data_IF_500868758820
#
_entry.id   IF_500868758820
#
_cell.length_a   1.000
_cell.length_b   1.000
_cell.length_c   1.000
_cell.angle_alpha   90.00
_cell.angle_beta   90.00
_cell.angle_gamma   90.00
#
_symmetry.space_group_name_H-M   'P 1'
#
loop_
_entity.id
_entity.type
_entity.pdbx_description
1 polymer ?
#
# COMPACT_ATOMS: atom_id res chain seq x y z
N UNK A 1 0.92 -12.48 -4.81
CA UNK A 1 0.06 -12.12 -3.93
C UNK A 1 -1.28 -12.20 -3.94
N UNK A 2 -1.69 -10.39 -4.37
CA UNK A 2 -3.52 -10.62 -5.24
C UNK A 2 -4.05 -11.28 -5.13
N UNK A 3 -3.43 -12.77 -6.42
CA UNK A 3 -3.59 -14.00 -6.86
C UNK A 3 -4.01 -15.01 -5.85
N UNK A 4 -3.46 -14.68 -4.89
CA UNK A 4 -3.77 -15.47 -3.90
C UNK A 4 -4.74 -15.28 -2.93
N UNK A 5 -5.02 -13.73 -2.47
CA UNK A 5 -5.85 -13.22 -1.84
C UNK A 5 -6.99 -12.94 -2.19
N UNK A 6 -7.45 -13.41 -3.63
CA UNK A 6 -8.69 -13.57 -4.60
C UNK A 6 -9.27 -14.79 -4.53
N UNK A 7 -8.19 -15.79 -3.88
CA UNK A 7 -9.15 -16.91 -3.95
C UNK A 7 -9.73 -17.04 -2.69
N UNK A 8 -9.91 -16.01 -1.62
CA UNK A 8 -10.71 -15.61 -0.44
C UNK A 8 -11.71 -15.79 -1.07
N UNK A 9 -12.96 -16.30 0.16
CA UNK A 9 -14.58 -15.87 -0.40
C UNK A 9 -14.66 -14.74 0.00
N UNK A 10 -14.13 -14.26 0.93
CA UNK A 10 -14.57 -12.64 1.85
C UNK A 10 -13.70 -11.54 1.74
N UNK A 11 -13.10 -12.07 0.33
CA UNK A 11 -11.89 -11.06 -0.06
C UNK A 11 -12.13 -10.63 -1.99
N UNK A 12 -11.93 -9.93 -1.96
CA UNK A 12 -12.01 -8.91 -3.47
C UNK A 12 -10.78 -8.18 -3.59
N UNK A 13 -9.92 -8.28 -4.71
CA UNK A 13 -8.64 -7.68 -4.84
C UNK A 13 -8.59 -7.10 -6.17
N UNK A 14 -8.21 -5.78 -6.73
CA UNK A 14 -8.05 -4.75 -7.72
C UNK A 14 -7.05 -6.14 -8.34
N UNK A 15 -7.43 -5.87 -9.62
CA UNK A 15 -6.75 -6.69 -10.62
C UNK A 15 -5.40 -7.19 -11.28
N UNK A 16 -4.55 -5.64 -10.54
CA UNK A 16 -3.27 -5.26 -10.55
C UNK A 16 -3.32 -4.15 -9.51
N UNK A 17 -2.34 -3.67 -9.26
CA UNK A 17 -2.22 -2.53 -8.02
C UNK A 17 -2.89 -0.90 -8.80
N UNK A 18 -3.51 -0.65 -8.02
CA UNK A 18 -4.58 0.37 -8.26
C UNK A 18 -4.14 1.44 -9.42
N UNK A 19 -2.77 1.54 -9.14
CA UNK A 19 -2.40 2.42 -9.72
C UNK A 19 -2.16 2.87 -11.33
N UNK A 20 -2.06 1.20 -11.75
CA UNK A 20 -2.13 0.52 -13.43
C UNK A 20 -3.79 0.57 -13.49
N UNK A 21 -4.52 0.47 -13.53
CA UNK A 21 -6.28 0.30 -13.47
C UNK A 21 -5.87 1.44 -14.87
N UNK A 22 -6.44 1.14 -16.30
CA UNK A 22 -6.71 1.75 -17.24
C UNK A 22 -7.17 3.24 -16.97
N UNK A 23 -8.17 3.37 -16.47
CA UNK A 23 -8.50 4.73 -16.56
C UNK A 23 -8.62 5.41 -15.34
N UNK A 24 -7.71 5.30 -14.83
CA UNK A 24 -7.09 6.24 -13.60
C UNK A 24 -5.36 6.18 -13.55
N UNK A 25 -4.66 5.06 -14.42
CA UNK A 25 -2.72 5.21 -14.48
C UNK A 25 -2.37 6.66 -14.98
N UNK A 26 -2.83 7.09 -15.68
CA UNK A 26 -2.59 8.42 -16.35
C UNK A 26 -1.96 9.42 -15.02
N UNK A 27 -3.14 9.91 -14.73
CA UNK A 27 -3.57 10.45 -13.32
C UNK A 27 -2.86 9.55 -12.18
N UNK A 28 -2.62 8.79 -11.52
CA UNK A 28 -2.10 8.03 -10.59
C UNK A 28 -0.69 7.45 -10.97
N UNK A 29 -0.04 7.49 -12.04
CA UNK A 29 1.36 7.37 -12.23
C UNK A 29 2.04 8.56 -12.66
N UNK A 30 1.49 9.54 -13.04
CA UNK A 30 2.45 10.47 -13.06
C UNK A 30 2.70 11.14 -11.83
N UNK A 31 4.13 11.31 -11.58
CA UNK A 31 4.39 11.73 -10.43
C UNK A 31 3.87 11.01 -8.80
N UNK A 32 3.71 9.34 -9.22
CA UNK A 32 3.43 9.14 -8.20
C UNK A 32 3.66 8.83 -6.67
N UNK A 33 5.00 9.59 -6.88
CA UNK A 33 5.72 9.57 -5.40
C UNK A 33 5.57 10.81 -4.86
N UNK A 34 5.28 11.45 -5.42
CA UNK A 34 4.51 13.19 -5.14
C UNK A 34 3.55 13.12 -3.97
N UNK A 35 3.98 13.69 -2.91
CA UNK A 35 2.87 13.53 -1.57
C UNK A 35 2.11 15.06 -1.75
N UNK A 36 2.36 16.01 -2.59
CA UNK A 36 0.81 17.31 -2.96
C UNK A 36 0.61 17.11 -3.50
N UNK A 37 0.66 16.05 -4.70
CA UNK A 37 0.04 15.77 -6.34
C UNK A 37 -1.81 15.38 -5.66
N UNK A 38 -2.47 16.73 -6.22
CA UNK A 38 -4.07 16.74 -6.03
C UNK A 38 -3.87 15.13 -6.88
N UNK A 39 -5.11 14.78 -6.15
CA UNK A 39 -5.62 13.22 -6.54
C UNK A 39 -7.25 13.25 -6.77
N UNK A 40 -7.79 13.36 -8.07
CA UNK A 40 -9.39 12.77 -7.89
C UNK A 40 -9.72 12.00 -6.91
N UNK A 41 -9.94 11.73 -6.22
CA UNK A 41 -10.16 10.65 -5.04
C UNK A 41 -11.61 9.94 -5.41
N UNK A 42 -12.26 10.90 -5.49
CA UNK A 42 -14.02 10.49 -5.62
C UNK A 42 -14.02 9.68 -7.09
N UNK A 43 -13.53 10.44 -7.79
CA UNK A 43 -13.14 9.28 -9.28
C UNK A 43 -12.44 8.40 -8.98
N UNK A 44 -11.26 8.23 -8.32
CA UNK A 44 -10.04 7.00 -8.18
C UNK A 44 -11.34 5.82 -7.51
N UNK A 45 -11.46 6.26 -6.37
CA UNK A 45 -12.99 5.70 -5.84
C UNK A 45 -14.08 4.88 -6.04
N UNK A 46 -14.84 5.33 -7.03
CA UNK A 46 -15.64 5.04 -7.91
C UNK A 46 -15.17 3.94 -9.31
N UNK A 47 -13.62 4.22 -9.46
CA UNK A 47 -13.29 3.64 -10.54
C UNK A 47 -12.73 1.93 -9.80
N UNK A 48 -12.35 2.18 -8.86
CA UNK A 48 -11.81 1.35 -8.07
C UNK A 48 -13.35 0.10 -7.83
N UNK A 49 -14.01 0.37 -7.04
CA UNK A 49 -15.66 0.21 -6.91
C UNK A 49 -16.25 -0.34 -8.36
N UNK A 50 -15.47 -0.14 -9.36
CA UNK A 50 -16.18 -0.87 -10.59
C UNK A 50 -15.35 -2.46 -10.83
N UNK A 51 -13.90 -2.55 -10.10
CA UNK A 51 -13.25 -3.77 -10.17
C UNK A 51 -13.32 -4.28 -8.94
N UNK A 52 -13.78 -4.23 -8.34
CA UNK A 52 -14.60 -4.99 -6.50
C UNK A 52 -15.46 -5.86 -6.80
N UNK A 53 -15.46 -6.85 -6.39
CA UNK A 53 -16.47 -7.54 -6.13
C UNK A 53 -17.27 -7.06 -4.29
N UNK A 54 -18.13 -5.96 -4.69
CA UNK A 54 -18.91 -5.72 -3.68
C UNK A 54 -19.85 -5.89 -2.60
N UNK A 55 -20.15 -7.64 -3.36
CA UNK A 55 -20.64 -8.81 -2.25
C UNK A 55 -19.63 -9.31 -1.56
N UNK A 56 -18.61 -9.11 -1.48
CA UNK A 56 -17.18 -9.39 -0.71
C UNK A 56 -17.35 -8.37 0.67
N UNK A 57 -16.62 -8.77 1.65
CA UNK A 57 -16.34 -7.98 2.84
C UNK A 57 -15.30 -6.95 2.90
N UNK A 58 -14.03 -7.91 2.54
CA UNK A 58 -12.73 -6.70 2.14
C UNK A 58 -12.30 -6.63 0.94
N UNK A 59 -12.35 -5.52 0.42
CA UNK A 59 -11.95 -4.55 -0.70
C UNK A 59 -10.22 -4.03 -0.40
N UNK A 60 -9.49 -4.83 -1.28
CA UNK A 60 -7.90 -4.78 -0.85
C UNK A 60 -7.27 -4.14 -2.30
N UNK A 61 -6.75 -3.14 -1.45
CA UNK A 61 -5.62 -2.22 -2.97
C UNK A 61 -4.52 -2.75 -2.42
N UNK A 62 -3.40 -2.09 -3.53
CA UNK A 62 -1.79 -2.67 -2.72
C UNK A 62 -1.02 -1.72 -4.06
N UNK A 63 -1.30 -0.68 -3.50
CA UNK A 63 0.19 -0.01 -4.43
C UNK A 63 1.07 1.29 -3.64
N UNK A 64 2.01 0.60 -3.35
CA UNK A 64 3.36 1.24 -2.76
C UNK A 64 3.22 3.00 -2.75
N UNK A 65 3.13 3.54 -3.95
CA UNK A 65 3.05 4.84 -3.86
C UNK A 65 1.62 5.40 -3.60
N UNK A 66 0.92 4.84 -3.02
CA UNK A 66 -0.30 5.41 -2.43
C UNK A 66 -0.40 5.60 -0.82
N UNK A 67 0.32 5.19 -0.15
CA UNK A 67 1.41 5.28 1.09
C UNK A 67 1.75 6.67 1.52
N UNK A 68 2.24 7.40 0.18
CA UNK A 68 2.65 9.19 1.16
C UNK A 68 1.56 10.09 0.57
N UNK A 69 0.30 9.05 0.39
CA UNK A 69 -1.11 9.85 0.29
C UNK A 69 -2.03 9.51 0.94
N UNK A 70 -1.93 8.11 2.00
CA UNK A 70 -2.60 7.82 2.97
C UNK A 70 -3.67 8.14 3.98
N UNK A 71 -3.71 9.56 4.10
CA UNK A 71 -4.36 10.36 4.93
C UNK A 71 -5.24 10.97 4.21
N UNK A 72 -5.61 10.90 2.42
CA UNK A 72 -6.41 11.44 1.39
C UNK A 72 -7.04 9.90 1.90
N UNK A 73 -6.68 9.03 1.61
CA UNK A 73 -7.00 7.86 1.22
C UNK A 73 -8.15 7.41 2.45
N UNK A 74 -7.69 7.55 3.77
CA UNK A 74 -8.31 7.78 4.78
C UNK A 74 -9.64 8.33 5.15
N UNK A 75 -9.57 10.05 4.19
CA UNK A 75 -10.19 10.27 4.29
C UNK A 75 -11.74 10.16 3.25
N UNK A 76 -11.39 9.80 1.91
CA UNK A 76 -12.38 9.19 1.30
C UNK A 76 -12.58 7.63 0.73
N UNK A 77 -12.21 6.69 2.07
CA UNK A 77 -12.66 5.57 2.29
C UNK A 77 -13.10 5.22 3.43
N UNK A 78 -14.82 4.26 3.55
CA UNK A 78 -15.01 3.83 4.51
C UNK A 78 -14.51 3.28 5.92
N UNK A 79 -13.27 3.62 6.71
CA UNK A 79 -12.64 3.10 7.61
C UNK A 79 -11.58 2.08 7.34
N UNK A 80 -10.89 2.94 6.25
CA UNK A 80 -9.77 1.54 5.67
C UNK A 80 -8.55 1.40 6.72
N UNK A 81 -8.22 -0.09 6.64
CA UNK A 81 -7.30 -0.66 7.61
C UNK A 81 -6.01 -0.57 6.86
N UNK A 82 -5.12 -0.16 7.13
CA UNK A 82 -3.70 -0.14 6.52
C UNK A 82 -2.81 -0.71 7.42
N UNK A 83 -2.01 -1.55 6.32
CA UNK A 83 -1.07 -2.18 6.32
C UNK A 83 0.35 -1.64 6.11
N UNK A 84 1.04 -1.05 7.20
CA UNK A 84 1.93 -0.77 7.11
C UNK A 84 3.65 -1.49 6.75
N UNK A 85 4.13 -2.00 5.49
CA UNK A 85 5.11 -2.93 5.68
C UNK A 85 6.67 -1.62 5.34
N UNK A 86 7.66 -1.70 6.67
CA UNK A 86 8.78 -1.78 6.21
C UNK A 86 10.44 -2.72 6.09
N UNK A 87 11.43 -2.48 5.62
CA UNK A 87 12.07 -3.58 5.66
C UNK A 87 13.53 -3.08 6.16
N UNK A 88 14.42 -3.64 6.41
CA UNK A 88 15.81 -3.18 6.39
C UNK A 88 16.54 -2.63 5.30
N UNK A 89 16.81 -1.57 5.21
CA UNK A 89 17.35 -0.09 4.56
C UNK A 89 18.42 -0.95 3.70
N UNK A 90 19.20 -1.70 4.12
CA UNK A 90 20.42 -1.73 3.13
C UNK A 90 19.73 -2.85 2.00
N UNK A 91 18.53 -3.89 2.74
CA UNK A 91 18.30 -5.13 1.72
C UNK A 91 16.90 -4.28 0.85
N UNK A 92 16.61 -2.52 1.15
CA UNK A 92 15.55 -2.23 0.25
C UNK A 92 16.61 -1.80 -0.65
N UNK A 93 17.77 -0.87 -0.54
CA UNK A 93 18.48 -0.13 -1.28
C UNK A 93 18.82 -0.98 -2.43
N UNK A 94 19.38 -2.48 -1.91
CA UNK A 94 19.59 -3.23 -2.82
C UNK A 94 18.78 -3.37 -4.08
N UNK A 95 17.41 -3.99 -3.36
CA UNK A 95 16.24 -4.12 -4.07
C UNK A 95 16.13 -2.85 -5.36
N UNK A 96 16.32 -1.76 -4.75
CA UNK A 96 16.05 -0.74 -5.51
C UNK A 96 16.86 -0.41 -6.91
N UNK A 97 18.42 -1.33 -6.36
CA UNK A 97 19.44 -1.04 -7.28
C UNK A 97 19.44 -1.53 -8.29
N UNK A 98 19.30 -3.24 -8.21
CA UNK A 98 19.51 -4.20 -8.49
C UNK A 98 18.05 -4.00 -9.80
N UNK A 99 16.92 -3.50 -9.26
CA UNK A 99 15.28 -3.39 -10.07
C UNK A 99 15.24 -2.35 -11.03
N UNK A 100 15.98 -1.21 -10.66
CA UNK A 100 15.50 0.11 -11.21
C UNK A 100 17.06 0.49 -11.80
N UNK A 101 16.53 0.14 -13.23
CA UNK A 101 17.80 0.38 -14.23
C UNK A 101 18.15 2.25 -13.85
N UNK A 102 19.79 2.56 -14.12
CA UNK A 102 20.44 3.75 -13.81
C UNK A 102 20.01 4.44 -12.56
N UNK A 103 19.61 3.70 -11.73
CA UNK A 103 19.75 3.82 -10.16
C UNK A 103 21.36 4.01 -8.96
N UNK A 104 21.82 4.86 -8.77
CA UNK A 104 23.29 4.46 -8.09
C UNK A 104 22.73 4.40 -6.45
N UNK A 105 23.36 4.27 -5.53
CA UNK A 105 23.55 3.85 -4.06
C UNK A 105 22.62 5.38 -3.47
N UNK A 106 23.35 6.61 -3.77
CA UNK A 106 22.77 8.01 -3.16
C UNK A 106 21.46 7.93 -3.85
N UNK A 107 20.87 7.89 -5.13
CA UNK A 107 19.48 8.21 -5.07
C UNK A 107 18.72 6.67 -4.03
N UNK A 108 19.27 5.55 -4.06
CA UNK A 108 18.25 4.66 -3.38
C UNK A 108 18.52 4.59 -1.98
N UNK A 109 19.25 5.38 -1.63
CA UNK A 109 19.07 5.90 0.23
C UNK A 109 18.32 7.03 0.36
N UNK A 110 18.86 8.00 -0.48
CA UNK A 110 17.58 8.95 -0.12
C UNK A 110 16.19 8.67 -0.89
N UNK A 111 15.82 7.51 -1.36
CA UNK A 111 14.37 7.29 -1.54
C UNK A 111 13.86 6.15 -0.39
N UNK A 112 15.17 5.47 -0.24
CA UNK A 112 14.71 4.64 1.20
C UNK A 112 14.74 5.30 2.38
N UNK A 113 15.09 6.57 2.61
CA UNK A 113 14.95 7.34 3.83
C UNK A 113 13.51 8.25 3.31
N UNK A 114 13.24 8.85 2.43
CA UNK A 114 11.99 8.76 2.37
C UNK A 114 10.62 8.12 2.36
N UNK A 115 11.10 7.22 2.11
CA UNK A 115 10.04 6.20 2.12
C UNK A 115 9.59 5.85 3.70
N UNK A 116 10.97 5.97 4.42
CA UNK A 116 10.84 5.27 5.64
C UNK A 116 10.35 6.41 6.60
N UNK A 117 10.59 7.28 6.35
CA UNK A 117 9.64 9.19 7.04
C UNK A 117 8.17 8.94 6.52
N UNK A 118 7.94 8.49 5.44
CA UNK A 118 6.56 8.53 5.32
C UNK A 118 5.74 7.47 5.96
N UNK A 119 6.60 6.66 6.04
CA UNK A 119 5.61 5.30 6.99
C UNK A 119 5.33 5.72 8.24
N UNK A 120 6.57 6.26 9.10
CA UNK A 120 6.67 6.49 10.47
C UNK A 120 5.42 7.84 10.32
N UNK A 121 5.41 8.58 9.50
CA UNK A 121 4.35 9.62 9.92
C UNK A 121 3.15 8.94 9.34
N UNK A 122 2.69 7.94 8.49
CA UNK A 122 1.10 7.24 8.56
C UNK A 122 1.31 6.44 9.83
N UNK A 123 2.43 5.91 10.50
CA UNK A 123 2.21 5.33 11.42
C UNK A 123 1.42 6.19 12.28
N UNK A 124 2.07 7.51 12.62
CA UNK A 124 1.45 8.40 13.93
C UNK A 124 0.03 9.03 13.84
N UNK A 125 -0.01 8.82 12.52
CA UNK A 125 -1.84 10.44 12.27
C UNK A 125 -3.26 8.96 11.54
N UNK A 126 -2.14 7.87 10.61
CA UNK A 126 -3.50 7.01 10.34
C UNK A 126 -4.34 5.79 11.60
N UNK A 127 -5.62 6.06 11.73
CA UNK A 127 -6.39 5.58 13.21
C UNK A 127 -6.70 4.17 12.99
N UNK A 128 -6.70 3.52 11.52
CA UNK A 128 -6.90 2.02 11.68
C UNK A 128 -5.23 1.42 11.12
N UNK A 129 -4.54 1.01 11.90
CA UNK A 129 -2.82 0.93 10.96
C UNK A 129 -2.63 -0.55 11.93
N UNK A 130 -2.07 -1.19 11.33
CA UNK A 130 -0.85 -2.03 11.67
C UNK A 130 0.51 -1.87 11.37
N UNK A 131 1.46 -1.73 11.69
CA UNK A 131 2.93 -1.81 11.32
C UNK A 131 3.57 -2.84 11.65
N UNK A 132 4.40 -3.01 10.36
CA UNK A 132 4.97 -4.72 10.76
C UNK A 132 6.31 -4.17 10.04
N UNK A 133 7.59 -5.29 10.37
CA UNK A 133 8.73 -5.67 9.48
C UNK A 133 8.84 -6.75 8.27
N UNK A 134 9.63 -6.78 7.24
CA UNK A 134 9.48 -7.62 5.93
C UNK A 134 10.31 -8.65 7.11
N UNK A 135 11.30 -8.48 7.75
CA UNK A 135 12.06 -9.39 8.71
C UNK A 135 11.09 -9.78 9.53
N UNK A 136 10.11 -9.39 10.22
CA UNK A 136 9.15 -9.85 11.55
C UNK A 136 8.02 -10.88 10.78
N UNK A 137 7.26 -10.24 9.72
CA UNK A 137 6.23 -11.11 8.94
C UNK A 137 6.95 -12.48 8.32
N UNK A 138 8.12 -12.61 8.03
CA UNK A 138 8.83 -13.83 7.33
C UNK A 138 9.57 -14.81 8.86
N UNK A 139 9.68 -14.26 9.82
CA UNK A 139 10.09 -14.79 10.97
C UNK A 139 9.08 -15.52 11.39
N UNK A 140 8.43 -14.58 11.89
CA UNK A 140 6.88 -14.74 12.59
C UNK A 140 5.68 -14.25 12.34
N UNK A 141 5.58 -15.40 11.25
CA UNK A 141 4.28 -14.74 10.67
C UNK A 141 2.71 -15.10 11.03
N UNK A 142 2.92 -15.72 11.99
CA UNK A 142 1.77 -16.00 12.69
C UNK A 142 1.30 -15.59 13.56
N UNK A 143 2.07 -14.50 14.47
CA UNK A 143 2.18 -13.31 15.16
C UNK A 143 1.46 -12.05 14.86
N UNK A 144 1.29 -11.59 13.25
CA UNK A 144 0.70 -10.77 12.56
C UNK A 144 -0.30 -11.33 12.28
N UNK A 145 -0.64 -12.45 12.26
CA UNK A 145 -2.06 -12.89 12.13
C UNK A 145 -2.90 -12.71 12.99
N UNK A 146 -2.17 -12.92 14.14
CA UNK A 146 -2.89 -12.82 15.85
C UNK A 146 -3.50 -11.07 15.56
N UNK A 147 -2.30 -10.57 15.16
CA UNK A 147 -2.88 -8.96 15.28
C UNK A 147 -3.75 -8.64 14.31
N UNK A 148 -3.55 -9.09 13.55
CA UNK A 148 -4.64 -9.05 12.24
C UNK A 148 -5.63 -9.41 12.44
N UNK A 149 -6.42 -10.61 13.09
CA UNK A 149 -7.35 -10.89 13.84
C UNK A 149 -7.91 -10.32 14.76
N UNK A 150 -7.22 -9.52 15.62
CA UNK A 150 -7.98 -8.81 16.31
C UNK A 150 -8.42 -7.32 16.09
N UNK A 151 -8.13 -6.93 14.51
CA UNK A 151 -8.84 -5.82 13.90
C UNK A 151 -9.82 -6.22 12.97
N UNK A 152 -9.67 -7.37 12.15
CA UNK A 152 -10.81 -7.78 10.85
C UNK A 152 -11.50 -9.12 11.61
N UNK A 153 -12.20 -8.53 11.70
CA UNK A 153 -13.56 -9.08 11.75
C UNK A 153 -14.38 -10.50 11.49
N UNK A 154 -14.72 -10.92 11.70
CA UNK A 154 -15.11 -12.68 10.93
C UNK A 154 -15.68 -12.33 9.95
#
# INVERSE_FOLDING_TARGET
MYKLLSTSESVSCLPNEGQFIDEVKDIMRDSCWDSEKHMPWPYIKTVWHRYWDESKFYLVEKSPPNLVRSKLIEENFNQPLFIISVRNPYAHCEGLIRRRNGWDEKKAVEFCIFCLKEQMKNSQILKNTIVTTYEDFCDHPLDFFEDLSQIIPD
#
